data_IF_516801694771
#
_entry.id   IF_516801694771
#
_cell.length_a   1.000
_cell.length_b   1.000
_cell.length_c   1.000
_cell.angle_alpha   90.00
_cell.angle_beta   90.00
_cell.angle_gamma   90.00
#
_symmetry.space_group_name_H-M   'P 1'
#
loop_
_entity.id
_entity.type
_entity.pdbx_description
1 polymer ?
#
# COMPACT_ATOMS: atom_id res chain seq x y z
N UNK A 1 27.88 -20.09 -32.73
CA UNK A 1 28.68 -19.74 -32.55
C UNK A 1 27.13 -19.00 -31.22
N UNK A 2 26.74 -18.24 -31.84
CA UNK A 2 25.47 -17.71 -31.10
C UNK A 2 24.51 -18.43 -29.96
N UNK A 3 24.38 -20.04 -30.49
CA UNK A 3 23.33 -20.51 -29.27
C UNK A 3 24.55 -20.95 -28.23
N UNK A 4 25.29 -20.83 -28.36
CA UNK A 4 26.60 -21.25 -27.19
C UNK A 4 26.66 -19.96 -26.27
N UNK A 5 26.53 -19.47 -26.73
CA UNK A 5 26.27 -17.25 -25.97
C UNK A 5 25.09 -17.55 -24.79
N UNK A 6 24.41 -18.13 -25.64
CA UNK A 6 22.43 -17.90 -25.17
C UNK A 6 22.35 -18.88 -23.91
N UNK A 7 22.72 -19.89 -24.56
CA UNK A 7 22.86 -21.08 -22.70
C UNK A 7 24.29 -20.63 -21.83
N UNK A 8 24.87 -19.87 -22.18
CA UNK A 8 25.67 -19.82 -20.83
C UNK A 8 25.11 -18.57 -20.29
N UNK A 9 24.30 -17.48 -21.06
CA UNK A 9 23.90 -16.62 -20.67
C UNK A 9 22.35 -17.14 -19.50
N UNK A 10 21.99 -18.17 -20.40
CA UNK A 10 21.15 -18.48 -19.23
C UNK A 10 21.04 -19.24 -18.13
N UNK A 11 22.11 -20.17 -18.09
CA UNK A 11 22.93 -20.64 -16.70
C UNK A 11 23.50 -19.78 -15.77
N UNK A 12 23.80 -18.43 -16.40
CA UNK A 12 24.56 -17.30 -15.23
C UNK A 12 22.96 -17.00 -14.56
N UNK A 13 22.29 -16.40 -15.33
CA UNK A 13 20.91 -16.01 -14.50
C UNK A 13 20.29 -16.83 -13.71
N UNK A 14 20.05 -18.07 -13.95
CA UNK A 14 19.48 -18.90 -13.97
C UNK A 14 20.31 -19.44 -11.91
N UNK A 15 21.45 -19.50 -11.96
CA UNK A 15 22.66 -19.47 -10.83
C UNK A 15 22.67 -17.96 -10.33
N UNK A 16 22.02 -16.89 -10.79
CA UNK A 16 22.17 -15.58 -9.64
C UNK A 16 20.23 -15.51 -8.90
N UNK A 17 19.75 -16.13 -9.94
CA UNK A 17 18.38 -16.36 -9.00
C UNK A 17 18.18 -17.58 -8.11
N UNK A 18 19.18 -18.70 -8.30
CA UNK A 18 19.01 -19.71 -7.02
C UNK A 18 19.99 -19.17 -5.91
N UNK A 19 21.11 -18.63 -6.19
CA UNK A 19 21.88 -17.82 -5.44
C UNK A 19 21.10 -16.93 -4.70
N UNK A 20 20.42 -15.72 -5.10
CA UNK A 20 19.22 -15.02 -4.46
C UNK A 20 18.09 -15.89 -3.48
N UNK A 21 17.67 -16.67 -3.82
CA UNK A 21 16.64 -17.68 -3.22
C UNK A 21 17.09 -18.57 -2.10
N UNK A 22 18.34 -18.97 -2.11
CA UNK A 22 19.66 -19.59 -1.43
C UNK A 22 19.66 -18.44 -0.11
N UNK A 23 20.51 -17.33 -0.55
CA UNK A 23 20.56 -16.06 0.37
C UNK A 23 19.31 -15.59 1.40
N UNK A 24 18.57 -15.23 0.86
CA UNK A 24 16.96 -15.00 1.40
C UNK A 24 16.62 -16.27 2.32
N UNK A 25 16.64 -17.63 1.91
CA UNK A 25 16.56 -18.82 2.83
C UNK A 25 17.22 -18.21 4.10
N UNK A 26 18.49 -18.26 3.67
CA UNK A 26 19.74 -18.48 4.94
C UNK A 26 19.36 -16.97 5.65
N UNK A 27 18.76 -15.69 5.25
CA UNK A 27 18.39 -14.38 5.84
C UNK A 27 17.59 -14.83 6.78
N UNK A 28 16.43 -15.84 6.13
CA UNK A 28 15.55 -15.66 6.69
C UNK A 28 15.21 -17.05 7.86
N UNK A 29 15.99 -18.10 8.00
CA UNK A 29 16.97 -18.79 9.18
C UNK A 29 17.20 -18.09 10.56
N UNK A 30 17.67 -17.19 9.69
CA UNK A 30 18.85 -16.33 10.95
C UNK A 30 17.68 -15.26 11.53
N UNK A 31 17.00 -15.12 11.00
CA UNK A 31 15.83 -14.41 11.38
C UNK A 31 14.57 -14.93 12.32
N UNK A 32 14.73 -16.10 11.73
CA UNK A 32 13.41 -16.93 12.75
C UNK A 32 13.94 -17.18 13.90
N UNK A 33 15.38 -17.59 14.02
CA UNK A 33 15.96 -18.09 15.26
C UNK A 33 16.06 -16.78 16.52
N UNK A 34 16.64 -15.51 15.59
CA UNK A 34 16.09 -14.06 16.41
C UNK A 34 14.35 -13.84 16.67
N UNK A 35 13.95 -13.59 15.81
CA UNK A 35 12.24 -13.45 15.71
C UNK A 35 11.81 -14.49 16.36
N UNK A 36 11.46 -15.51 16.53
CA UNK A 36 10.92 -16.31 17.16
C UNK A 36 10.86 -16.34 18.88
N UNK A 37 11.99 -15.94 19.20
CA UNK A 37 12.23 -15.41 20.28
C UNK A 37 11.36 -13.76 21.16
N UNK A 38 11.54 -13.52 20.21
CA UNK A 38 10.85 -11.56 20.37
C UNK A 38 9.46 -12.26 20.05
N UNK A 39 8.91 -13.26 19.50
CA UNK A 39 7.30 -13.75 19.75
C UNK A 39 6.44 -13.90 20.80
N UNK A 40 7.63 -14.65 21.69
CA UNK A 40 7.08 -15.69 22.72
C UNK A 40 7.12 -14.54 24.14
N UNK A 41 8.49 -13.05 23.83
CA UNK A 41 8.27 -12.60 24.99
C UNK A 41 7.23 -11.89 25.40
N UNK A 42 7.18 -11.33 26.86
CA UNK A 42 5.96 -10.98 27.50
C UNK A 42 5.98 -9.59 26.64
N UNK A 43 5.15 -8.93 26.53
CA UNK A 43 4.94 -7.43 26.11
C UNK A 43 5.52 -6.42 27.02
N UNK A 44 5.48 -6.59 28.41
CA UNK A 44 6.80 -5.70 29.14
C UNK A 44 8.03 -5.58 28.80
N UNK A 45 8.86 -6.61 28.40
CA UNK A 45 9.84 -6.87 27.80
C UNK A 45 10.05 -6.51 26.52
N UNK A 46 9.03 -6.52 25.89
CA UNK A 46 9.31 -5.70 24.58
C UNK A 46 9.41 -4.79 24.41
N UNK A 47 8.53 -3.73 25.50
CA UNK A 47 8.34 -2.43 25.74
C UNK A 47 9.87 -2.14 26.22
N UNK A 48 10.49 -2.43 27.17
CA UNK A 48 11.95 -2.33 27.95
C UNK A 48 12.66 -2.18 26.79
N UNK A 49 12.99 -3.44 25.46
CA UNK A 49 13.54 -3.62 24.36
C UNK A 49 13.42 -2.60 23.50
N UNK A 50 12.90 -2.08 23.04
CA UNK A 50 11.47 -0.81 22.34
C UNK A 50 12.19 0.78 22.88
N UNK A 51 12.55 0.78 24.18
CA UNK A 51 12.53 1.92 25.41
C UNK A 51 13.89 2.45 24.20
N UNK A 52 14.59 3.55 24.30
CA UNK A 52 15.17 4.31 23.88
C UNK A 52 15.45 5.08 25.35
N UNK A 53 16.75 5.76 26.00
CA UNK A 53 17.32 7.01 26.39
C UNK A 53 16.10 8.01 26.14
N UNK A 54 15.23 8.60 26.80
CA UNK A 54 14.30 9.70 27.25
C UNK A 54 14.71 10.50 26.52
N UNK A 55 13.96 11.09 25.81
CA UNK A 55 13.97 12.55 24.84
C UNK A 55 13.16 13.51 25.89
N UNK A 56 13.56 14.47 26.27
CA UNK A 56 12.81 15.25 27.31
C UNK A 56 11.85 16.21 26.51
N UNK A 57 12.30 16.21 24.65
CA UNK A 57 11.52 17.55 23.97
C UNK A 57 10.16 16.31 23.62
N UNK A 58 9.16 17.21 24.14
CA UNK A 58 7.14 17.17 23.69
C UNK A 58 7.66 17.64 22.53
N UNK A 59 7.02 16.99 21.95
CA UNK A 59 6.47 17.84 20.57
C UNK A 59 4.65 18.00 20.05
N UNK A 60 4.78 19.08 19.61
CA UNK A 60 3.39 20.36 19.93
C UNK A 60 2.67 19.05 18.89
N UNK A 61 1.45 19.11 19.19
CA UNK A 61 0.08 18.66 18.36
C UNK A 61 0.45 18.93 16.96
N UNK A 62 0.69 20.36 16.45
CA UNK A 62 0.71 21.26 15.56
C UNK A 62 1.87 20.55 14.67
N UNK A 63 3.01 20.79 15.13
CA UNK A 63 4.25 19.88 14.46
C UNK A 63 4.20 18.50 14.26
N UNK A 64 3.14 17.57 15.12
CA UNK A 64 3.02 16.05 14.66
C UNK A 64 2.31 15.88 13.53
N UNK A 65 0.94 17.02 13.38
CA UNK A 65 0.41 17.06 11.94
C UNK A 65 1.08 18.10 10.67
N UNK A 66 1.84 18.47 10.95
CA UNK A 66 3.10 19.17 9.87
C UNK A 66 3.71 17.74 9.26
N UNK A 67 4.25 16.88 10.43
CA UNK A 67 4.82 15.44 9.79
C UNK A 67 3.56 14.67 9.31
N UNK A 68 2.54 14.37 9.47
CA UNK A 68 1.65 13.63 9.16
C UNK A 68 1.16 13.90 7.57
N UNK A 69 0.89 15.43 7.46
CA UNK A 69 0.46 16.06 6.31
C UNK A 69 1.91 15.91 5.74
N UNK A 70 3.44 16.05 5.71
CA UNK A 70 4.67 15.86 5.36
C UNK A 70 4.67 14.04 4.30
N UNK A 71 4.22 13.32 5.29
CA UNK A 71 3.73 12.09 4.93
C UNK A 71 2.73 11.09 3.68
N UNK A 72 1.76 12.54 3.94
CA UNK A 72 0.84 12.66 2.60
C UNK A 72 -0.70 12.21 3.40
N UNK A 73 -0.89 12.38 4.76
CA UNK A 73 -2.41 11.94 5.09
C UNK A 73 -2.55 13.54 6.34
N UNK A 74 -3.60 13.72 6.72
CA UNK A 74 -4.16 13.79 7.96
C UNK A 74 -4.98 13.26 9.24
N UNK A 75 -5.85 13.71 10.35
CA UNK A 75 -5.88 13.06 11.12
C UNK A 75 -7.22 13.66 11.08
N UNK A 76 -8.33 12.67 11.56
CA UNK A 76 -9.42 13.02 11.78
C UNK A 76 -9.61 12.42 13.74
N UNK A 77 -10.17 13.26 13.75
CA UNK A 77 -9.97 13.30 15.77
C UNK A 77 -11.15 12.56 16.41
N UNK A 78 -12.73 12.57 15.72
CA UNK A 78 -13.85 12.40 15.78
C UNK A 78 -14.04 10.76 15.57
N UNK A 79 -12.71 10.07 14.48
CA UNK A 79 -13.14 8.75 14.55
C UNK A 79 -11.97 8.44 14.66
N UNK A 80 -10.85 8.94 15.63
CA UNK A 80 -9.48 8.68 15.80
C UNK A 80 -8.67 8.01 14.48
N UNK A 81 -8.98 8.54 13.38
CA UNK A 81 -8.82 7.71 12.20
C UNK A 81 -7.42 8.46 11.29
N UNK A 82 -6.09 7.91 10.73
CA UNK A 82 -5.58 8.87 9.43
C UNK A 82 -6.25 8.62 8.47
N UNK A 83 -6.24 9.64 7.40
CA UNK A 83 -6.24 9.25 5.90
C UNK A 83 -5.22 10.30 4.96
N UNK A 84 -5.78 9.84 4.08
CA UNK A 84 -4.91 10.71 2.67
C UNK A 84 -5.27 11.87 2.41
N UNK A 85 -4.43 13.17 2.24
CA UNK A 85 -4.83 14.17 1.76
C UNK A 85 -5.03 14.27 -0.15
N UNK A 86 -5.26 15.30 -0.47
CA UNK A 86 -5.91 15.23 -2.03
C UNK A 86 -4.26 15.57 -2.95
N UNK A 87 -3.38 16.22 -2.21
CA UNK A 87 -1.96 16.73 -2.56
C UNK A 87 -0.91 15.98 -1.91
N UNK A 88 -0.77 14.92 -1.46
CA UNK A 88 -0.31 13.81 -1.21
C UNK A 88 0.93 13.48 -2.09
N UNK A 89 2.28 13.48 -1.94
CA UNK A 89 3.27 13.23 -2.77
C UNK A 89 3.05 12.33 -3.85
N UNK A 90 2.47 10.84 -3.01
CA UNK A 90 2.40 9.48 -3.92
C UNK A 90 1.67 9.93 -5.30
N UNK A 91 0.47 10.87 -5.15
CA UNK A 91 -0.40 11.41 -6.42
C UNK A 91 1.31 11.51 -7.79
N UNK A 92 2.10 11.79 -7.56
CA UNK A 92 3.47 11.86 -8.77
C UNK A 92 3.52 10.80 -9.27
N UNK A 93 3.33 9.64 -8.69
CA UNK A 93 3.98 8.04 -9.00
C UNK A 93 3.01 7.03 -9.26
N UNK A 94 1.54 8.02 -9.51
CA UNK A 94 0.85 6.48 -10.30
C UNK A 94 0.42 5.16 -9.10
N UNK A 95 0.07 4.46 -9.87
CA UNK A 95 -0.08 2.95 -9.63
C UNK A 95 0.25 2.21 -10.87
N UNK A 96 0.18 0.78 -10.48
CA UNK A 96 0.65 -0.32 -10.92
C UNK A 96 0.72 -1.57 -9.95
N UNK A 97 0.29 -2.91 -10.56
CA UNK A 97 0.33 -4.12 -9.74
C UNK A 97 1.25 -4.72 -9.00
N UNK A 98 3.02 -3.92 -9.78
CA UNK A 98 3.92 -4.27 -8.93
C UNK A 98 4.05 -3.77 -7.84
N UNK A 99 2.77 -2.53 -7.31
CA UNK A 99 2.63 -2.28 -5.38
C UNK A 99 2.37 -2.95 -4.48
N UNK A 100 1.04 -3.53 -5.20
CA UNK A 100 0.57 -4.94 -4.89
C UNK A 100 1.80 -6.05 -4.22
N UNK A 101 2.57 -6.62 -5.54
CA UNK A 101 3.61 -7.08 -5.39
C UNK A 101 4.40 -6.68 -3.83
N UNK A 102 4.66 -5.32 -4.00
CA UNK A 102 5.63 -4.84 -2.96
C UNK A 102 4.98 -4.45 -1.54
N UNK A 103 3.63 -5.14 -1.41
CA UNK A 103 2.90 -4.62 -0.28
C UNK A 103 3.83 -5.64 0.99
N UNK A 104 3.68 -7.03 0.89
CA UNK A 104 4.16 -7.69 2.07
C UNK A 104 5.73 -7.19 2.19
N UNK A 105 6.43 -7.22 1.71
CA UNK A 105 7.79 -6.70 1.68
C UNK A 105 7.89 -5.34 2.56
N UNK A 106 6.69 -4.56 3.01
CA UNK A 106 6.50 -3.41 3.66
C UNK A 106 5.83 -3.95 4.94
N UNK A 107 5.24 -4.82 5.27
CA UNK A 107 4.69 -5.30 5.88
C UNK A 107 3.44 -5.03 5.85
N UNK A 108 2.77 -4.95 4.96
CA UNK A 108 1.08 -4.53 4.79
C UNK A 108 0.80 -6.16 4.20
N UNK A 109 -0.17 -6.56 4.69
CA UNK A 109 -1.42 -7.81 4.27
C UNK A 109 -2.47 -7.30 4.20
N UNK A 110 -2.71 -7.02 2.95
CA UNK A 110 -3.90 -6.57 2.36
C UNK A 110 -4.27 -7.18 1.51
N UNK A 111 -5.68 -7.36 0.99
CA UNK A 111 -6.80 -8.04 0.29
C UNK A 111 -6.43 -6.92 -1.06
N UNK A 112 -6.83 -6.86 -2.52
CA UNK A 112 -6.39 -6.13 -3.51
C UNK A 112 -7.14 -6.38 -4.55
N UNK A 113 -8.60 -5.59 -4.82
CA UNK A 113 -9.66 -5.66 -5.63
C UNK A 113 -9.78 -4.90 -6.63
N UNK A 114 -8.55 -5.21 -8.00
CA UNK A 114 -8.63 -4.26 -9.07
C UNK A 114 -9.60 -4.66 -10.02
N UNK A 115 -10.35 -2.99 -10.64
CA UNK A 115 -11.34 -3.29 -11.99
C UNK A 115 -10.87 -2.34 -12.97
N UNK A 116 -10.55 -3.04 -14.00
CA UNK A 116 -9.94 -2.50 -15.44
C UNK A 116 -11.47 -2.22 -16.05
N UNK A 117 -11.02 -1.38 -16.80
CA UNK A 117 -12.03 -1.06 -18.04
C UNK A 117 -11.10 0.09 -19.02
N UNK A 118 -12.09 0.23 -20.01
CA UNK A 118 -12.21 1.45 -21.19
C UNK A 118 -13.00 2.50 -21.00
N UNK A 119 -12.63 3.87 -21.19
CA UNK A 119 -13.65 5.17 -21.02
C UNK A 119 -13.27 5.84 -21.85
N UNK A 120 -13.97 6.33 -22.60
CA UNK A 120 -13.51 7.93 -23.42
C UNK A 120 -11.98 7.73 -23.98
N UNK A 121 -11.63 6.75 -24.23
CA UNK A 121 -10.10 6.31 -25.00
C UNK A 121 -9.11 6.18 -24.15
N UNK A 122 -9.25 6.04 -22.91
CA UNK A 122 -8.20 6.27 -21.34
C UNK A 122 -8.78 4.55 -20.98
N UNK A 123 -7.38 3.60 -20.77
CA UNK A 123 -7.68 2.65 -19.67
C UNK A 123 -7.44 3.12 -18.45
N UNK A 124 -9.06 2.89 -17.62
CA UNK A 124 -9.36 2.74 -16.46
C UNK A 124 -8.92 1.75 -15.25
N UNK A 125 -8.03 2.07 -14.46
CA UNK A 125 -8.28 1.24 -13.23
C UNK A 125 -8.86 1.76 -12.23
N UNK A 126 -9.81 1.28 -11.29
CA UNK A 126 -10.40 1.40 -9.81
C UNK A 126 -9.75 0.49 -8.68
N UNK A 127 -9.29 0.75 -8.01
CA UNK A 127 -8.95 -0.86 -7.04
C UNK A 127 -9.39 -0.43 -5.35
N UNK A 128 -9.62 -1.22 -5.03
CA UNK A 128 -9.82 -1.21 -3.52
C UNK A 128 -8.94 -2.09 -3.05
N UNK A 129 -8.48 -1.85 -1.98
CA UNK A 129 -8.04 -2.55 -0.52
C UNK A 129 -8.27 -2.67 0.51
N UNK A 130 -8.27 -3.56 1.34
CA UNK A 130 -8.09 -3.81 3.04
C UNK A 130 -7.39 -4.57 3.21
N UNK A 131 -7.10 -4.33 5.02
CA UNK A 131 -5.91 -5.24 5.38
C UNK A 131 -5.26 -4.50 6.53
N UNK A 132 -3.95 -5.31 6.61
CA UNK A 132 -3.57 -4.62 7.93
C UNK A 132 -1.62 -4.29 6.83
N UNK A 133 -1.13 -2.55 7.69
CA UNK A 133 -0.84 -1.84 7.32
C UNK A 133 0.41 -1.46 8.14
N UNK A 134 1.01 -2.17 8.64
CA UNK A 134 1.91 -2.32 9.64
C UNK A 134 0.89 -2.07 10.97
N UNK A 135 1.25 -0.90 11.49
CA UNK A 135 0.34 -0.92 12.51
C UNK A 135 -1.11 -0.02 12.79
N UNK A 136 -1.27 -0.11 11.13
CA UNK A 136 -2.90 0.33 11.62
C UNK A 136 -3.33 -0.98 10.08
N UNK A 137 -4.99 -0.79 10.76
CA UNK A 137 -5.78 -1.42 9.98
C UNK A 137 -6.51 -0.46 9.37
N UNK A 138 -6.66 -0.66 7.67
CA UNK A 138 -7.52 0.27 7.01
C UNK A 138 -8.19 -0.15 5.73
N UNK A 139 -8.96 0.92 5.12
CA UNK A 139 -8.84 0.25 3.61
C UNK A 139 -8.50 1.58 2.65
N UNK A 140 -8.64 1.39 1.47
CA UNK A 140 -8.22 2.60 0.37
C UNK A 140 -9.24 1.93 -0.94
N UNK A 141 -9.79 2.91 -1.45
CA UNK A 141 -9.98 3.25 -3.00
C UNK A 141 -9.67 4.29 -3.79
N UNK A 142 -8.90 3.85 -4.98
CA UNK A 142 -7.89 4.72 -5.43
C UNK A 142 -8.87 4.44 -7.46
N UNK A 143 -8.27 5.92 -7.64
CA UNK A 143 -8.57 6.06 -9.07
C UNK A 143 -7.63 6.29 -10.38
N UNK A 144 -7.35 5.43 -10.79
CA UNK A 144 -6.31 5.99 -12.09
C UNK A 144 -6.69 5.76 -13.31
N UNK A 145 -5.90 6.29 -14.14
CA UNK A 145 -6.00 6.16 -15.48
C UNK A 145 -4.93 6.26 -16.16
N UNK A 146 -4.67 5.82 -17.64
CA UNK A 146 -3.46 5.98 -18.60
C UNK A 146 -4.29 5.75 -20.31
N UNK A 147 -3.57 6.80 -20.91
CA UNK A 147 -3.76 6.86 -22.12
C UNK A 147 -2.49 5.80 -23.12
N UNK A 148 -1.72 5.14 -22.40
CA UNK A 148 -0.71 4.52 -22.86
C UNK A 148 -1.45 2.91 -23.40
N UNK A 149 -0.13 2.09 -23.81
CA UNK A 149 -0.70 0.72 -24.03
C UNK A 149 -0.83 0.10 -22.97
N UNK A 150 -1.37 -1.07 -22.93
CA UNK A 150 -1.96 -1.79 -21.69
C UNK A 150 -0.45 -2.80 -22.04
N UNK A 151 0.65 -2.96 -21.03
CA UNK A 151 1.57 -3.94 -20.99
C UNK A 151 1.35 -5.09 -19.84
N UNK A 152 1.54 -6.08 -21.18
CA UNK A 152 1.24 -7.32 -20.14
C UNK A 152 3.01 -7.76 -20.42
N UNK A 153 3.27 -8.67 -18.96
CA UNK A 153 4.50 -9.75 -19.43
C UNK A 153 4.23 -10.75 -19.40
N UNK A 154 5.10 -12.18 -19.68
CA UNK A 154 4.87 -12.89 -19.71
C UNK A 154 4.22 -13.60 -18.77
N UNK A 155 3.42 -14.90 -18.91
CA UNK A 155 2.31 -15.30 -17.94
C UNK A 155 1.09 -14.34 -17.13
N UNK A 156 0.66 -13.34 -17.94
CA UNK A 156 -0.53 -12.19 -17.78
C UNK A 156 -0.04 -11.05 -17.09
N UNK A 157 1.02 -10.91 -16.49
CA UNK A 157 1.45 -9.87 -15.06
C UNK A 157 1.17 -8.44 -16.06
N UNK A 158 0.48 -7.82 -15.44
CA UNK A 158 -0.51 -6.34 -15.79
C UNK A 158 1.02 -5.39 -15.50
N UNK A 159 2.14 -5.15 -16.02
CA UNK A 159 2.78 -4.18 -16.05
C UNK A 159 2.60 -2.16 -16.19
N UNK A 160 1.16 -2.26 -16.66
CA UNK A 160 0.87 -0.85 -16.95
C UNK A 160 1.46 -0.09 -15.80
N UNK A 161 1.54 1.18 -15.93
CA UNK A 161 1.61 2.13 -15.03
C UNK A 161 0.35 3.06 -15.43
N UNK A 162 -0.39 3.54 -14.24
CA UNK A 162 -1.76 4.17 -14.46
C UNK A 162 -1.31 5.83 -13.81
N UNK A 163 -1.82 6.67 -13.81
CA UNK A 163 -1.50 7.85 -13.29
C UNK A 163 -2.43 8.04 -12.44
N UNK A 164 -2.53 8.89 -11.13
CA UNK A 164 -3.74 8.99 -10.58
C UNK A 164 -4.25 9.94 -11.02
N UNK A 165 -5.82 9.85 -10.72
CA UNK A 165 -6.87 11.06 -11.46
C UNK A 165 -6.51 12.44 -11.54
N UNK A 166 -6.75 12.69 -12.26
CA UNK A 166 -6.58 13.95 -12.26
C UNK A 166 -7.58 15.25 -11.61
N UNK A 167 -7.78 16.32 -11.27
CA UNK A 167 -8.59 17.26 -10.30
C UNK A 167 -9.67 17.07 -10.80
N UNK A 168 -10.24 17.56 -12.09
CA UNK A 168 -11.06 16.96 -12.87
C UNK A 168 -11.73 15.47 -13.33
N UNK A 169 -11.05 14.54 -12.85
CA UNK A 169 -11.14 12.88 -12.84
C UNK A 169 -11.31 12.18 -12.04
N UNK A 170 -11.38 13.19 -10.69
CA UNK A 170 -11.86 12.56 -9.45
C UNK A 170 -13.41 12.26 -9.19
N UNK A 171 -13.49 11.26 -8.33
CA UNK A 171 -14.39 10.44 -8.21
C UNK A 171 -15.06 11.14 -6.51
N UNK A 172 -16.57 11.12 -6.50
CA UNK A 172 -17.12 11.06 -5.24
C UNK A 172 -17.65 9.50 -4.70
N UNK A 173 -16.57 9.10 -3.49
CA UNK A 173 -16.78 7.93 -3.14
C UNK A 173 -17.12 7.76 -1.67
N UNK A 174 -17.41 7.18 -1.38
CA UNK A 174 -17.94 6.14 -0.26
C UNK A 174 -16.97 4.71 0.27
N UNK A 175 -16.73 4.42 1.76
CA UNK A 175 -16.00 3.75 2.12
C UNK A 175 -16.84 3.20 3.83
N UNK A 176 -16.92 1.95 4.12
CA UNK A 176 -17.37 2.20 5.56
C UNK A 176 -16.81 0.83 5.30
N UNK A 177 -15.34 1.01 6.48
CA UNK A 177 -14.78 -0.75 7.07
C UNK A 177 -15.18 -1.08 8.19
N UNK A 178 -15.62 -2.36 8.12
CA UNK A 178 -15.56 -3.06 8.94
C UNK A 178 -14.88 -3.99 9.39
N UNK A 179 -15.21 -4.38 11.04
CA UNK A 179 -14.62 -5.27 11.01
C UNK A 179 -15.18 -6.63 11.89
N UNK A 180 -15.67 -7.84 11.73
CA UNK A 180 -16.82 -8.96 11.75
C UNK A 180 -17.84 -8.21 11.87
N UNK A 181 -18.37 -7.25 11.22
CA UNK A 181 -19.48 -6.92 10.99
C UNK A 181 -19.58 -5.48 11.21
N UNK A 182 -18.86 -4.86 12.63
CA UNK A 182 -18.64 -4.12 13.04
C UNK A 182 -17.95 -2.70 12.64
N UNK A 183 -18.92 -1.46 12.41
CA UNK A 183 -18.12 -0.29 11.82
C UNK A 183 -17.26 0.00 12.35
N UNK A 184 -15.93 -0.20 11.72
CA UNK A 184 -14.61 0.76 12.27
C UNK A 184 -14.44 2.10 12.18
N UNK A 185 -14.87 3.04 10.80
CA UNK A 185 -14.78 4.29 10.58
C UNK A 185 -15.97 4.05 8.91
N UNK A 186 -16.06 5.09 8.67
CA UNK A 186 -16.33 5.59 7.52
C UNK A 186 -15.70 6.83 7.25
N UNK A 187 -15.74 7.00 5.57
CA UNK A 187 -14.98 7.89 4.57
C UNK A 187 -16.08 8.42 3.67
N UNK A 188 -16.31 9.52 3.34
CA UNK A 188 -17.10 9.80 2.17
C UNK A 188 -16.23 11.34 1.66
N UNK A 189 -15.69 11.73 0.40
CA UNK A 189 -15.18 12.09 -0.42
C UNK A 189 -14.90 12.56 -2.12
N UNK A 190 -14.79 13.65 -2.35
CA UNK A 190 -14.22 13.48 -3.33
C UNK A 190 -12.78 13.73 -3.65
N UNK A 191 -11.89 12.38 -4.45
CA UNK A 191 -10.94 12.06 -3.99
C UNK A 191 -10.68 11.16 -5.37
N UNK A 192 -9.08 10.89 -5.60
CA UNK A 192 -8.43 9.98 -6.48
C UNK A 192 -7.61 8.94 -5.74
N UNK A 193 -7.80 8.53 -3.98
CA UNK A 193 -7.25 7.69 -3.42
C UNK A 193 -8.37 7.91 -1.89
N UNK A 194 -9.37 7.74 -1.87
CA UNK A 194 -10.28 7.32 -0.46
C UNK A 194 -9.05 6.66 0.31
N UNK A 195 -9.09 6.98 1.50
CA UNK A 195 -8.31 6.17 2.52
C UNK A 195 -8.52 6.47 3.99
N UNK A 196 -8.82 5.63 4.86
CA UNK A 196 -8.84 5.78 6.16
C UNK A 196 -8.17 4.24 7.04
N UNK A 197 -7.24 4.84 8.45
CA UNK A 197 -6.30 3.85 8.82
C UNK A 197 -6.56 4.30 10.55
N UNK A 198 -7.12 3.11 11.23
CA UNK A 198 -7.29 2.88 12.56
C UNK A 198 -5.56 2.51 13.11
N UNK A 199 -5.55 3.31 13.95
CA UNK A 199 -3.55 3.08 14.49
C UNK A 199 -3.82 2.45 15.95
N UNK A 200 -3.16 1.59 16.22
CA UNK A 200 -2.94 0.22 17.29
C UNK A 200 -3.99 -1.06 17.02
N UNK A 201 -4.88 -0.82 15.92
CA UNK A 201 -5.78 -1.62 16.04
C UNK A 201 -4.91 -2.68 14.96
N UNK A 202 -5.25 -4.19 14.95
CA UNK A 202 -4.72 -5.01 14.46
C UNK A 202 -5.74 -6.18 13.49
N UNK A 203 -5.86 -6.07 12.31
CA UNK A 203 -6.54 -6.89 11.98
C UNK A 203 -6.07 -8.08 10.94
N UNK A 204 -6.68 -9.34 10.39
CA UNK A 204 -6.46 -9.77 9.34
C UNK A 204 -7.47 -9.69 8.48
N UNK A 205 -7.19 -9.86 7.27
CA UNK A 205 -8.24 -9.39 6.31
C UNK A 205 -9.06 -9.83 5.91
N UNK A 206 -8.97 -10.90 6.50
CA UNK A 206 -10.45 -12.06 6.43
C UNK A 206 -11.52 -11.66 7.49
N UNK A 207 -11.00 -10.83 8.51
CA UNK A 207 -12.44 -10.16 9.76
C UNK A 207 -12.85 -8.77 9.07
N UNK A 208 -12.36 -8.22 7.87
CA UNK A 208 -12.79 -6.96 7.23
C UNK A 208 -13.06 -7.18 6.23
N UNK A 209 -14.06 -6.13 6.12
CA UNK A 209 -15.05 -5.67 4.84
C UNK A 209 -15.23 -4.62 4.79
N UNK A 210 -15.55 -4.27 2.83
CA UNK A 210 -15.54 -2.33 3.01
C UNK A 210 -16.96 -2.35 1.98
N UNK A 211 -17.56 -1.90 2.82
CA UNK A 211 -18.93 -1.05 1.69
C UNK A 211 -18.35 0.08 0.78
N UNK A 212 -18.57 -0.12 -0.51
CA UNK A 212 -17.59 0.83 -1.39
C UNK A 212 -19.29 1.61 -1.87
N UNK A 213 -19.00 3.21 -2.39
CA UNK A 213 -20.04 3.18 -3.60
C UNK A 213 -19.88 4.49 -4.11
N UNK A 214 -19.49 4.15 -5.06
CA UNK A 214 -18.75 5.65 -6.13
C UNK A 214 -19.74 5.67 -7.06
N UNK A 215 -19.54 7.33 -7.40
CA UNK A 215 -20.71 7.79 -8.19
C UNK A 215 -19.97 8.06 -9.69
N UNK A 216 -20.18 8.06 -10.82
CA UNK A 216 -19.58 7.99 -12.15
C UNK A 216 -19.97 9.43 -12.92
N UNK A 217 -19.15 10.00 -14.10
CA UNK A 217 -19.65 11.42 -14.04
C UNK A 217 -20.88 10.96 -15.41
N UNK A 218 -21.12 9.97 -15.89
CA UNK A 218 -21.77 9.60 -16.73
C UNK A 218 -22.28 7.69 -16.95
N UNK A 219 -23.39 7.26 -17.64
CA UNK A 219 -23.73 6.32 -17.57
C UNK A 219 -22.71 5.55 -18.46
N UNK A 220 -21.90 6.16 -19.16
CA UNK A 220 -21.10 5.49 -20.02
C UNK A 220 -19.95 4.95 -19.11
N UNK A 221 -19.08 5.76 -18.28
CA UNK A 221 -18.09 5.01 -17.47
C UNK A 221 -18.72 4.12 -16.39
N UNK A 222 -20.23 4.15 -16.10
CA UNK A 222 -20.72 3.36 -15.07
C UNK A 222 -20.75 2.27 -15.87
N UNK A 223 -20.92 1.65 -16.69
CA UNK A 223 -21.67 0.63 -17.52
C UNK A 223 -19.74 -0.40 -17.70
N UNK A 224 -19.07 0.62 -18.03
CA UNK A 224 -17.98 0.05 -18.27
C UNK A 224 -17.31 -0.30 -17.17
N UNK A 225 -17.81 0.40 -15.66
CA UNK A 225 -17.13 -0.34 -14.62
C UNK A 225 -18.19 -1.20 -13.97
N UNK A 226 -19.23 -1.27 -14.17
CA UNK A 226 -19.78 -2.73 -13.97
C UNK A 226 -19.87 -3.96 -14.87
N UNK A 227 -19.28 -3.63 -16.14
CA UNK A 227 -19.13 -4.34 -16.64
C UNK A 227 -17.08 -5.26 -16.04
N UNK A 228 -16.66 -4.30 -15.97
CA UNK A 228 -15.21 -4.67 -15.54
C UNK A 228 -15.57 -5.58 -13.87
N UNK A 229 -16.36 -5.17 -13.28
CA UNK A 229 -16.80 -6.08 -11.82
C UNK A 229 -17.24 -7.08 -12.16
N UNK A 230 -18.23 -7.37 -13.10
CA UNK A 230 -18.66 -8.47 -13.90
C UNK A 230 -17.55 -9.13 -14.01
N UNK A 231 -16.82 -9.00 -15.33
CA UNK A 231 -15.28 -9.51 -15.62
C UNK A 231 -14.55 -10.03 -14.19
N UNK A 232 -14.14 -9.35 -13.27
CA UNK A 232 -13.40 -9.63 -12.06
C UNK A 232 -14.73 -10.91 -10.81
N UNK A 233 -15.76 -11.41 -11.33
CA UNK A 233 -16.41 -12.34 -10.57
C UNK A 233 -17.35 -11.86 -9.73
N UNK A 234 -17.81 -10.73 -9.96
CA UNK A 234 -18.63 -9.99 -9.02
C UNK A 234 -20.05 -10.57 -10.33
N UNK A 235 -21.32 -10.69 -9.02
CA UNK A 235 -22.91 -10.90 -9.59
C UNK A 235 -24.01 -10.03 -9.39
N UNK A 236 -24.86 -9.46 -10.23
CA UNK A 236 -25.81 -8.69 -10.45
C UNK A 236 -26.01 -8.32 -9.24
N UNK A 237 -26.44 -9.58 -8.39
CA UNK A 237 -26.60 -9.55 -7.39
C UNK A 237 -26.19 -9.19 -5.89
N UNK A 238 -24.76 -8.94 -6.26
CA UNK A 238 -23.91 -8.20 -5.58
C UNK A 238 -23.33 -6.83 -5.55
N UNK A 239 -24.34 -6.23 -6.76
CA UNK A 239 -23.70 -5.14 -7.43
C UNK A 239 -25.38 -3.72 -7.77
N UNK A 240 -25.00 -3.00 -6.54
CA UNK A 240 -26.58 -2.34 -6.71
C UNK A 240 -25.94 -1.03 -7.13
N UNK A 241 -27.06 -0.82 -8.30
CA UNK A 241 -27.05 0.62 -9.17
C UNK A 241 -27.90 1.35 -9.33
N UNK A 242 -27.58 2.55 -8.90
CA UNK A 242 -28.95 4.19 -8.50
C UNK A 242 -28.34 4.95 -9.39
N UNK A 243 -28.94 5.90 -10.48
CA UNK A 243 -28.56 6.93 -10.71
C UNK A 243 -26.92 6.46 -11.19
N UNK A 244 -26.11 7.57 -11.38
CA UNK A 244 -24.46 7.37 -11.68
C UNK A 244 -24.02 6.46 -10.34
N UNK A 245 -24.74 6.11 -9.75
CA UNK A 245 -23.91 5.33 -8.57
C UNK A 245 -23.62 3.76 -8.48
N UNK A 246 -23.11 3.03 -8.28
CA UNK A 246 -22.08 1.75 -8.11
C UNK A 246 -22.07 1.76 -6.76
N UNK A 247 -22.73 0.92 -5.71
CA UNK A 247 -22.27 0.58 -4.60
C UNK A 247 -22.51 -1.40 -4.53
N UNK A 248 -21.24 -1.73 -3.80
CA UNK A 248 -20.73 -3.26 -3.19
C UNK A 248 -19.84 -3.23 -1.76
N UNK A 249 -20.19 -4.55 -2.14
CA UNK A 249 -19.41 -4.95 -0.33
C UNK A 249 -18.19 -5.60 -0.97
N UNK A 250 -17.13 -4.99 -0.76
CA UNK A 250 -15.57 -5.69 -0.39
C UNK A 250 -15.49 -7.08 0.39
N UNK A 251 -15.46 -7.94 0.43
CA UNK A 251 -15.47 -9.31 1.61
C UNK A 251 -14.35 -10.11 1.36
N UNK A 252 -14.56 -10.82 0.21
CA UNK A 252 -13.50 -11.54 -0.37
C UNK A 252 -13.11 -11.04 -1.49
N UNK A 253 -11.74 -11.49 -2.08
CA UNK A 253 -11.16 -11.20 -3.09
C UNK A 253 -11.88 -11.99 -4.06
N UNK A 254 -12.67 -11.27 -5.30
CA UNK A 254 -12.58 -12.28 -7.01
C UNK A 254 -11.83 -12.03 -7.57
N UNK A 255 -10.88 -11.34 -7.60
CA UNK A 255 -9.39 -11.27 -8.25
C UNK A 255 -8.55 -12.06 -7.57
N UNK A 256 -7.17 -12.48 -8.79
CA UNK A 256 -5.80 -13.06 -7.61
C UNK A 256 -5.26 -12.13 -6.66
N UNK A 257 -4.85 -12.53 -5.71
CA UNK A 257 -3.67 -11.99 -4.82
C UNK A 257 -2.21 -11.79 -4.87
N UNK A 258 -1.99 -11.06 -4.94
CA UNK A 258 -0.19 -10.64 -4.98
C UNK A 258 0.56 -11.92 -4.85
N UNK A 259 1.04 -12.25 -5.88
CA UNK A 259 1.95 -13.76 -5.84
C UNK A 259 3.28 -14.06 -4.82
N UNK A 260 3.74 -12.29 -4.40
CA UNK A 260 4.45 -12.20 -3.30
C UNK A 260 4.07 -12.21 -2.24
N UNK A 261 2.62 -12.47 -1.80
CA UNK A 261 1.99 -12.60 -0.39
C UNK A 261 2.02 -14.02 -0.16
N UNK A 262 3.40 -14.92 0.18
CA UNK A 262 3.82 -16.34 0.31
C UNK A 262 3.09 -16.16 1.73
N UNK A 263 2.32 -17.30 1.86
CA UNK A 263 1.69 -17.45 2.94
C UNK A 263 2.42 -17.78 4.74
N UNK A 264 3.20 -18.24 4.57
CA UNK A 264 4.44 -18.37 5.42
C UNK A 264 5.46 -16.58 5.77
N UNK A 265 4.98 -16.24 5.00
CA UNK A 265 6.17 -14.60 5.02
C UNK A 265 4.61 -13.52 5.67
N UNK A 266 3.73 -13.63 5.16
CA UNK A 266 2.65 -12.99 5.41
C UNK A 266 1.92 -13.27 6.98
N UNK A 267 2.45 -14.15 7.28
CA UNK A 267 2.29 -14.60 8.95
C UNK A 267 3.18 -14.17 9.93
N UNK A 268 4.56 -14.14 9.28
CA UNK A 268 5.69 -13.46 9.71
C UNK A 268 5.23 -11.96 10.25
N UNK A 269 4.94 -11.45 9.02
CA UNK A 269 4.33 -9.83 8.96
C UNK A 269 3.25 -9.60 10.19
N UNK A 270 2.17 -10.30 9.75
CA UNK A 270 0.71 -10.23 10.95
C UNK A 270 1.32 -10.41 12.25
N UNK A 271 1.93 -11.44 12.71
CA UNK A 271 2.89 -11.61 14.01
C UNK A 271 3.82 -10.48 14.53
N UNK A 272 4.37 -9.85 13.33
CA UNK A 272 4.91 -8.55 13.64
C UNK A 272 3.97 -7.64 13.89
N UNK A 273 2.99 -7.06 13.24
CA UNK A 273 2.28 -6.13 13.01
C UNK A 273 1.35 -5.95 14.56
N UNK A 274 0.76 -7.32 14.80
CA UNK A 274 0.26 -7.71 15.81
C UNK A 274 1.36 -7.64 17.43
N UNK A 275 2.39 -7.06 17.10
CA UNK A 275 3.18 -6.88 18.22
C UNK A 275 3.26 -5.48 18.34
N UNK A 276 3.66 -4.85 17.40
CA UNK A 276 3.78 -3.39 16.95
C UNK A 276 2.22 -2.72 17.55
N UNK A 277 1.10 -3.28 17.07
CA UNK A 277 -0.75 -3.11 17.77
C UNK A 277 -0.57 -2.82 19.25
N UNK A 278 -0.05 -4.04 19.78
CA UNK A 278 0.19 -4.33 20.96
C UNK A 278 0.47 -3.39 22.09
N UNK A 279 2.23 -3.26 21.39
CA UNK A 279 3.20 -2.38 22.21
C UNK A 279 2.43 -0.85 22.11
N UNK A 280 1.96 -0.36 20.94
CA UNK A 280 0.92 0.69 21.10
C UNK A 280 -0.32 1.05 21.87
N UNK A 281 -0.93 -0.19 21.88
CA UNK A 281 -2.08 0.03 23.07
C UNK A 281 -1.34 0.07 24.21
N UNK A 282 -0.70 -0.79 24.72
CA UNK A 282 -0.12 -0.70 26.23
C UNK A 282 0.53 0.01 26.59
N UNK A 283 1.54 0.69 25.26
CA UNK A 283 1.77 2.32 26.32
C UNK A 283 1.20 3.41 26.05
N UNK A 284 0.10 3.23 25.64
CA UNK A 284 -1.06 4.05 25.07
C UNK A 284 -2.44 4.02 26.40
N UNK A 285 -2.28 3.21 27.22
CA UNK A 285 -3.62 2.64 27.25
C UNK A 285 -3.97 3.71 28.35
N UNK A 286 -3.31 4.63 29.16
CA UNK A 286 -3.60 5.86 29.68
C UNK A 286 -3.30 7.17 29.63
N UNK A 287 -3.58 7.18 28.08
CA UNK A 287 -3.15 8.38 27.19
C UNK A 287 -4.58 9.06 26.74
N UNK A 288 -5.19 10.19 27.10
CA UNK A 288 -6.52 10.06 26.96
C UNK A 288 -6.65 10.68 25.52
N UNK A 289 -5.82 11.81 24.95
CA UNK A 289 -5.69 11.66 23.67
C UNK A 289 -4.86 11.80 22.60
N UNK A 290 -4.85 12.05 21.23
CA UNK A 290 -3.80 11.17 20.21
C UNK A 290 -2.56 12.16 20.89
N UNK A 291 -2.89 13.80 21.40
CA UNK A 291 -1.43 14.38 21.64
C UNK A 291 -0.68 13.25 23.09
N UNK A 292 -1.39 13.24 23.67
CA UNK A 292 -0.74 12.80 24.49
C UNK A 292 0.05 10.76 24.18
N UNK A 293 -0.83 10.40 23.91
CA UNK A 293 -0.70 8.93 22.82
C UNK A 293 1.05 9.26 22.31
N UNK A 294 0.73 10.10 20.91
CA UNK A 294 2.11 10.78 20.58
C UNK A 294 3.33 10.94 21.31
N UNK A 295 3.05 11.91 22.15
CA UNK A 295 4.56 12.24 23.33
C UNK A 295 4.52 10.86 23.83
N UNK A 296 3.72 10.24 24.59
CA UNK A 296 4.52 8.85 25.26
C UNK A 296 5.12 8.27 24.10
N UNK A 297 4.76 8.17 22.78
CA UNK A 297 5.78 7.23 22.18
C UNK A 297 7.00 8.20 21.86
N UNK A 298 6.77 9.44 21.36
CA UNK A 298 7.54 10.32 20.81
C UNK A 298 9.14 10.19 21.61
N UNK A 299 9.09 10.39 22.91
CA UNK A 299 9.90 10.12 24.35
C UNK A 299 10.84 9.81 24.20
N UNK A 300 10.23 7.80 23.97
CA UNK A 300 10.51 6.68 24.19
C UNK A 300 10.75 5.69 23.34
N UNK A 301 10.26 5.98 22.14
CA UNK A 301 10.32 4.81 21.43
C UNK A 301 10.38 5.45 20.33
N UNK A 302 11.55 6.19 19.81
CA UNK A 302 11.85 6.59 18.37
C UNK A 302 11.20 5.62 16.87
N UNK A 303 11.55 4.09 17.06
CA UNK A 303 11.15 3.82 16.36
C UNK A 303 10.00 3.52 15.89
N UNK A 304 8.95 3.06 16.96
CA UNK A 304 7.40 3.35 16.73
C UNK A 304 7.16 4.49 15.89
N UNK A 305 7.80 5.89 16.90
CA UNK A 305 7.48 7.20 16.20
C UNK A 305 7.24 7.24 14.56
N UNK A 306 8.99 6.42 14.49
CA UNK A 306 9.09 6.92 13.14
C UNK A 306 7.84 5.76 12.27
N UNK A 307 7.34 4.81 12.85
CA UNK A 307 6.78 3.95 11.88
C UNK A 307 5.23 4.07 11.54
N UNK A 308 5.03 5.27 12.99
CA UNK A 308 3.86 6.03 13.21
C UNK A 308 3.99 6.84 11.84
N UNK A 309 4.75 7.53 11.35
CA UNK A 309 4.75 8.69 10.37
C UNK A 309 5.15 7.75 9.31
N UNK A 310 4.82 6.65 8.95
CA UNK A 310 4.87 5.67 8.13
C UNK A 310 3.67 5.06 7.55
N UNK A 311 2.52 5.47 7.63
CA UNK A 311 1.28 4.93 7.35
C UNK A 311 1.27 4.31 6.11
N UNK A 312 0.00 3.21 5.79
CA UNK A 312 0.31 3.41 4.45
C UNK A 312 0.63 3.01 3.26
N UNK A 313 2.11 3.26 3.43
CA UNK A 313 3.40 3.05 2.68
C UNK A 313 4.76 3.85 2.90
N UNK A 314 5.70 2.90 2.70
CA UNK A 314 7.35 3.64 2.96
C UNK A 314 7.50 3.84 1.74
N UNK A 315 8.12 4.96 1.76
CA UNK A 315 9.00 5.81 0.79
C UNK A 315 10.42 5.16 -0.18
N UNK A 316 10.02 3.72 0.42
CA UNK A 316 10.94 2.37 -0.05
C UNK A 316 10.39 2.10 -1.33
N UNK A 317 8.95 1.91 -1.37
CA UNK A 317 8.08 1.48 -2.51
C UNK A 317 8.71 2.36 -3.96
N UNK A 318 9.20 3.54 -3.63
CA UNK A 318 8.95 4.54 -4.58
C UNK A 318 10.32 4.82 -5.17
N UNK A 319 10.53 5.11 -4.01
CA UNK A 319 12.80 4.68 -4.23
C UNK A 319 13.56 3.94 -5.26
N UNK A 320 12.85 2.63 -5.30
CA UNK A 320 13.24 1.34 -5.86
C UNK A 320 13.26 1.70 -7.38
N UNK A 321 11.98 2.46 -8.23
CA UNK A 321 11.85 3.10 -8.79
C UNK A 321 12.40 4.05 -9.77
N UNK A 322 12.60 4.72 -8.56
CA UNK A 322 13.50 6.29 -9.01
C UNK A 322 14.66 5.72 -9.73
N UNK A 323 15.50 4.75 -8.71
CA UNK A 323 16.75 4.26 -9.84
C UNK A 323 16.84 3.30 -10.91
N UNK A 324 15.95 2.87 -10.94
CA UNK A 324 15.38 2.04 -11.96
C UNK A 324 15.00 3.07 -13.60
N UNK A 325 14.19 4.00 -13.16
CA UNK A 325 13.90 5.00 -14.25
C UNK A 325 15.59 5.92 -14.60
N UNK A 326 16.22 6.07 -13.62
CA UNK A 326 17.47 7.22 -14.04
C UNK A 326 18.16 6.07 -14.17
N UNK A 327 18.56 4.40 -14.40
CA UNK A 327 19.16 3.51 -14.74
C UNK A 327 18.76 3.32 -16.03
N UNK A 328 17.14 3.44 -16.79
CA UNK A 328 17.08 3.57 -18.07
C UNK A 328 16.89 4.76 -18.69
N UNK A 329 17.40 5.80 -18.39
CA UNK A 329 17.28 6.91 -19.01
C UNK A 329 18.64 7.25 -19.24
N UNK A 330 19.56 6.78 -18.29
CA UNK A 330 21.49 6.47 -18.31
C UNK A 330 21.86 5.86 -19.35
N UNK A 331 20.43 4.62 -19.83
CA UNK A 331 20.99 3.96 -20.93
C UNK A 331 20.53 4.18 -22.63
N UNK A 332 19.72 4.69 -22.16
CA UNK A 332 18.58 5.78 -23.49
C UNK A 332 19.69 7.13 -24.06
N UNK A 333 20.41 7.34 -23.39
CA UNK A 333 21.08 9.18 -23.45
C UNK A 333 22.82 8.33 -23.72
N UNK A 334 22.80 6.93 -23.81
CA UNK A 334 24.60 6.83 -23.88
C UNK A 334 24.66 6.13 -25.22
N UNK A 335 23.64 6.30 -26.00
CA UNK A 335 23.55 5.87 -27.65
C UNK A 335 23.68 7.14 -28.44
N UNK A 336 24.10 8.19 -28.51
CA UNK A 336 24.49 9.26 -29.52
C UNK A 336 25.41 10.28 -29.12
N UNK A 337 26.76 9.65 -29.02
CA UNK A 337 27.78 10.82 -28.66
C UNK A 337 29.16 10.63 -29.54
N UNK A 338 29.13 9.83 -30.81
CA UNK A 338 30.04 10.42 -32.06
C UNK A 338 29.26 11.89 -32.45
N UNK A 339 29.83 13.02 -32.13
CA UNK A 339 30.62 13.74 -33.03
C UNK A 339 30.98 15.47 -32.47
N UNK A 340 31.62 15.40 -32.67
CA UNK A 340 32.72 16.83 -32.96
C UNK A 340 33.11 17.34 -31.70
N UNK A 341 34.18 17.60 -30.85
CA UNK A 341 34.99 18.79 -30.59
C UNK A 341 35.08 19.77 -32.32
N UNK A 342 34.96 21.01 -31.81
CA UNK A 342 35.68 21.94 -32.76
C UNK A 342 35.23 23.27 -32.58
N UNK A 343 35.91 24.44 -31.82
CA UNK A 343 36.04 25.34 -31.79
C UNK A 343 34.98 26.61 -31.43
N UNK A 344 35.57 27.97 -31.18
CA UNK A 344 34.82 29.30 -31.17
C UNK A 344 33.99 29.31 -29.76
#
# INVERSE_FOLDING_TARGET
MEAVVTVTVLSSQLIIILGSILLSAVIYSIANIYGISVFLAPIKKLIEAYKKRKNDKIISFEDFEKLIRKAGYAYDPVQDIFYSVINAWQRRFGYCRFYDEMATHCSMIIDCEPFYFEYKGKNWLIEVWKGQYGMTTGCEIGIYSTEGPIVKLPGGFNATLYKSAGDDEMLYMSAILRKNGHILFTRTDYHWWLTGFILGEFSEPEELSVDCSIYFPDEAMLDAFVDAMKKAGYKEDEIAVSELRVSFTFDKPRTPQPITRIPQIAKLHQRKNKILCDLYKEITKDCPTMEDKINAIHQNYPQLFADILSIGKTRNIYKKRKSKKLLKDQQSNGSNSNDLYEEA
#
